data_IF_934849723709
#
_entry.id   IF_934849723709
#
_cell.length_a   1.000
_cell.length_b   1.000
_cell.length_c   1.000
_cell.angle_alpha   90.00
_cell.angle_beta   90.00
_cell.angle_gamma   90.00
#
_symmetry.space_group_name_H-M   'P 1'
#
loop_
_entity.id
_entity.type
_entity.pdbx_description
1 polymer ?
#
# COMPACT_ATOMS: atom_id res chain seq x y z
N UNK A 1 -24.40 14.84 -23.35
CA UNK A 1 -23.14 13.90 -22.57
C UNK A 1 -21.90 14.18 -23.15
N UNK A 2 -20.63 14.05 -22.26
CA UNK A 2 -19.24 14.24 -23.10
C UNK A 2 -18.81 12.85 -23.47
N UNK A 3 -19.01 13.00 -24.70
CA UNK A 3 -18.43 11.25 -25.29
C UNK A 3 -17.36 10.99 -24.82
N UNK A 4 -16.35 11.59 -24.33
CA UNK A 4 -15.20 11.36 -24.03
C UNK A 4 -14.81 10.55 -22.39
N UNK A 5 -15.51 11.21 -21.84
CA UNK A 5 -16.57 10.60 -20.36
C UNK A 5 -16.65 9.43 -20.49
N UNK A 6 -17.54 9.54 -21.27
CA UNK A 6 -18.28 7.40 -21.62
C UNK A 6 -17.52 6.40 -21.82
N UNK A 7 -16.76 6.59 -22.67
CA UNK A 7 -15.22 6.16 -23.27
C UNK A 7 -14.63 5.54 -22.11
N UNK A 8 -14.19 7.08 -21.12
CA UNK A 8 -13.59 6.89 -19.90
C UNK A 8 -14.09 5.36 -18.95
N UNK A 9 -15.38 5.60 -18.55
CA UNK A 9 -16.26 4.78 -18.13
C UNK A 9 -16.53 3.54 -18.20
N UNK A 10 -16.71 3.09 -19.77
CA UNK A 10 -16.62 2.29 -20.52
C UNK A 10 -14.80 1.43 -20.55
N UNK A 11 -14.12 2.19 -20.72
CA UNK A 11 -12.54 1.69 -20.47
C UNK A 11 -12.36 1.34 -19.25
N UNK A 12 -12.75 1.95 -17.96
CA UNK A 12 -12.97 1.54 -16.54
C UNK A 12 -13.95 0.09 -16.24
N UNK A 13 -14.73 0.22 -16.76
CA UNK A 13 -15.88 -1.15 -16.83
C UNK A 13 -14.42 -2.44 -17.35
N UNK A 14 -14.36 -2.08 -18.86
CA UNK A 14 -13.41 -3.44 -19.15
C UNK A 14 -12.09 -3.74 -18.45
N UNK A 15 -11.18 -2.68 -18.02
CA UNK A 15 -10.25 -2.73 -16.63
C UNK A 15 -10.81 -3.34 -15.33
N UNK A 16 -11.64 -3.08 -15.02
CA UNK A 16 -12.66 -3.53 -13.79
C UNK A 16 -13.12 -5.80 -13.93
N UNK A 17 -13.07 -6.18 -15.20
CA UNK A 17 -14.05 -7.23 -15.33
C UNK A 17 -12.49 -8.30 -15.75
N UNK A 18 -11.96 -7.72 -16.88
CA UNK A 18 -10.74 -8.33 -17.44
C UNK A 18 -9.35 -8.06 -17.01
N UNK A 19 -8.97 -7.39 -15.92
CA UNK A 19 -8.09 -6.69 -15.36
C UNK A 19 -7.94 -7.06 -13.62
N UNK A 20 -8.58 -6.62 -13.10
CA UNK A 20 -9.17 -6.39 -11.88
C UNK A 20 -9.69 -7.28 -10.76
N UNK A 21 -10.61 -8.27 -11.67
CA UNK A 21 -11.73 -9.70 -11.20
C UNK A 21 -10.10 -10.64 -11.40
N UNK A 22 -9.75 -11.18 -12.35
CA UNK A 22 -8.53 -12.22 -12.37
C UNK A 22 -7.37 -12.07 -11.35
N UNK A 23 -7.02 -10.51 -11.14
CA UNK A 23 -6.10 -10.35 -10.18
C UNK A 23 -6.53 -10.31 -8.78
N UNK A 24 -8.05 -10.14 -8.31
CA UNK A 24 -8.78 -10.29 -7.02
C UNK A 24 -8.80 -11.66 -6.89
N UNK A 25 -9.22 -12.76 -7.60
CA UNK A 25 -9.14 -13.95 -7.54
C UNK A 25 -8.45 -14.98 -7.34
N UNK A 26 -6.58 -14.50 -7.93
CA UNK A 26 -5.56 -14.87 -7.73
C UNK A 26 -5.25 -14.86 -6.12
N UNK A 27 -5.57 -13.05 -5.91
CA UNK A 27 -4.94 -12.87 -3.92
C UNK A 27 -6.36 -13.42 -3.27
N UNK A 28 -7.29 -13.45 -3.78
CA UNK A 28 -8.25 -14.62 -2.74
C UNK A 28 -8.10 -16.04 -2.53
N UNK A 29 -7.07 -17.22 -4.14
CA UNK A 29 -6.65 -18.06 -3.56
C UNK A 29 -5.20 -17.91 -2.64
N UNK A 30 -4.58 -16.80 -3.16
CA UNK A 30 -2.97 -16.86 -2.27
C UNK A 30 -3.51 -16.54 -0.53
N UNK A 31 -5.02 -16.09 0.05
CA UNK A 31 -4.84 -15.97 1.14
C UNK A 31 -5.06 -16.29 1.70
N UNK A 32 -5.50 -17.78 1.75
CA UNK A 32 -5.46 -19.11 2.79
C UNK A 32 -4.10 -19.13 3.13
N UNK A 33 -3.14 -18.48 2.33
CA UNK A 33 -2.05 -19.03 2.27
C UNK A 33 -1.16 -17.94 3.65
N UNK A 34 -1.30 -16.95 3.05
CA UNK A 34 -0.93 -15.64 3.76
C UNK A 34 -1.54 -15.55 5.52
N UNK A 35 -2.98 -16.09 5.61
CA UNK A 35 -3.66 -16.20 6.90
C UNK A 35 -2.54 -17.64 7.18
N UNK A 36 -2.50 -18.77 6.69
CA UNK A 36 -1.66 -19.96 6.48
C UNK A 36 -0.24 -19.47 7.43
N UNK A 37 0.61 -18.57 7.20
CA UNK A 37 1.79 -18.18 7.66
C UNK A 37 1.65 -17.03 8.45
N UNK A 38 0.45 -15.95 8.54
CA UNK A 38 -0.17 -14.79 9.73
C UNK A 38 -0.14 -16.29 11.09
N UNK A 39 -0.66 -16.95 11.04
CA UNK A 39 -1.28 -17.92 12.64
C UNK A 39 0.21 -18.18 12.81
N UNK A 40 0.85 -19.15 11.90
CA UNK A 40 1.82 -19.52 12.09
C UNK A 40 3.07 -18.72 12.81
N UNK A 41 3.02 -17.53 12.41
CA UNK A 41 4.02 -16.33 12.74
C UNK A 41 4.06 -16.23 14.23
N UNK A 42 2.34 -15.82 14.22
CA UNK A 42 1.99 -15.75 15.65
C UNK A 42 2.20 -16.39 16.57
N UNK A 43 1.73 -17.90 15.95
CA UNK A 43 1.85 -19.17 16.96
C UNK A 43 3.18 -19.08 17.58
N UNK A 44 4.56 -18.96 16.63
CA UNK A 44 5.95 -19.23 17.05
C UNK A 44 5.92 -18.13 18.17
N UNK A 45 5.53 -16.70 17.75
CA UNK A 45 5.53 -15.50 18.55
C UNK A 45 4.90 -15.75 19.87
N UNK A 46 3.70 -15.98 19.94
CA UNK A 46 2.61 -16.23 21.12
C UNK A 46 3.69 -17.03 22.48
N UNK A 47 4.32 -18.49 21.65
CA UNK A 47 5.38 -19.04 22.40
C UNK A 47 6.41 -18.53 23.09
N UNK A 48 7.19 -17.45 22.50
CA UNK A 48 7.90 -16.29 23.30
C UNK A 48 7.31 -15.40 24.28
N UNK A 49 6.21 -14.86 24.15
CA UNK A 49 5.44 -14.50 25.23
C UNK A 49 5.34 -15.16 26.41
N UNK A 50 5.11 -16.56 26.11
CA UNK A 50 4.59 -17.19 27.03
C UNK A 50 6.51 -17.32 28.16
N UNK A 51 7.84 -16.96 27.88
CA UNK A 51 9.03 -17.50 28.45
C UNK A 51 9.10 -15.94 29.38
N UNK A 52 8.22 -15.42 29.18
CA UNK A 52 7.92 -13.75 30.18
C UNK A 52 7.85 -14.16 31.89
N UNK A 53 8.11 -13.09 32.52
CA UNK A 53 7.89 -13.24 33.72
C UNK A 53 5.92 -13.18 33.93
N UNK A 54 5.35 -13.78 34.93
CA UNK A 54 3.94 -13.13 35.06
C UNK A 54 3.92 -11.85 35.36
N UNK A 55 2.83 -11.31 34.75
CA UNK A 55 2.85 -9.93 34.95
C UNK A 55 1.39 -9.91 34.76
N UNK A 56 0.47 -8.67 35.46
CA UNK A 56 -0.54 -8.05 35.47
C UNK A 56 -1.20 -7.86 34.93
N UNK A 57 -1.63 -8.56 33.39
CA UNK A 57 -2.37 -7.88 32.28
C UNK A 57 -3.61 -7.08 32.43
N UNK A 58 -4.28 -7.86 33.33
CA UNK A 58 -5.83 -7.13 34.06
C UNK A 58 -6.00 -6.18 34.76
N UNK A 59 -5.09 -5.88 35.36
CA UNK A 59 -5.21 -4.96 36.29
C UNK A 59 -5.32 -3.49 35.50
N UNK A 60 -5.90 -2.13 35.61
CA UNK A 60 -6.16 -0.77 35.44
C UNK A 60 -6.57 -0.92 33.90
N UNK A 61 -7.07 -2.03 33.19
CA UNK A 61 -7.63 -2.17 31.96
C UNK A 61 -8.40 -1.23 31.25
N UNK A 62 -8.83 -0.03 31.66
CA UNK A 62 -9.64 1.28 31.22
C UNK A 62 -8.59 2.23 30.98
N UNK A 63 -7.81 2.34 32.21
CA UNK A 63 -6.13 3.30 32.10
C UNK A 63 -5.20 2.84 30.56
N UNK A 64 -5.12 1.66 30.88
CA UNK A 64 -4.32 1.11 29.53
C UNK A 64 -4.78 1.12 28.22
N UNK A 65 -6.17 0.91 28.00
CA UNK A 65 -6.83 1.27 26.97
C UNK A 65 -6.85 2.65 26.27
N UNK A 66 -7.07 3.20 27.50
CA UNK A 66 -6.95 4.64 26.96
C UNK A 66 -5.57 5.41 26.72
N UNK A 67 -4.52 5.03 27.17
CA UNK A 67 -3.58 5.13 27.30
C UNK A 67 -2.43 4.95 25.86
N UNK A 68 -2.84 3.40 25.95
CA UNK A 68 -2.99 2.63 24.33
C UNK A 68 -3.58 3.35 23.17
N UNK A 69 -4.80 3.51 23.22
CA UNK A 69 -5.50 4.55 22.28
C UNK A 69 -4.84 5.94 21.89
N UNK A 70 -4.32 6.36 23.05
CA UNK A 70 -3.91 7.82 22.75
C UNK A 70 -2.50 7.61 22.13
N UNK A 71 -1.94 6.71 22.65
CA UNK A 71 0.01 6.45 21.93
C UNK A 71 -0.42 6.14 20.59
N UNK A 72 -1.53 5.10 20.26
CA UNK A 72 -1.23 4.51 18.55
C UNK A 72 -2.07 5.77 18.09
N UNK A 73 -3.10 6.43 18.43
CA UNK A 73 -3.93 7.36 17.30
C UNK A 73 -3.26 8.94 17.29
N UNK A 74 -3.53 9.61 18.89
CA UNK A 74 -2.73 10.75 19.01
C UNK A 74 -1.09 10.87 18.84
N UNK A 75 -0.38 9.86 19.04
CA UNK A 75 0.69 10.16 18.87
C UNK A 75 1.45 10.72 19.15
N UNK A 76 0.64 10.69 20.63
CA UNK A 76 1.67 11.55 21.13
C UNK A 76 3.20 12.27 21.89
N UNK A 77 3.72 11.09 21.35
CA UNK A 77 5.00 11.37 21.38
C UNK A 77 5.98 12.08 20.23
N UNK A 78 4.61 12.43 19.34
CA UNK A 78 5.60 13.29 17.86
C UNK A 78 6.03 14.09 18.08
N UNK A 79 5.44 15.10 19.33
CA UNK A 79 5.78 16.39 19.07
C UNK A 79 7.06 16.89 19.96
N UNK A 80 7.61 16.10 20.69
CA UNK A 80 8.97 16.21 21.41
C UNK A 80 9.86 16.56 20.01
N UNK A 81 10.72 17.47 19.93
CA UNK A 81 11.68 17.33 18.90
C UNK A 81 12.91 16.62 18.21
N UNK A 82 12.98 15.96 19.39
CA UNK A 82 14.09 14.97 19.01
C UNK A 82 12.97 13.45 18.03
N UNK A 83 11.87 13.87 18.51
CA UNK A 83 11.23 12.67 18.13
C UNK A 83 10.37 13.41 16.49
N UNK A 84 10.60 14.22 16.59
CA UNK A 84 9.80 14.53 15.34
C UNK A 84 9.58 13.72 13.85
N UNK A 85 11.20 13.94 13.22
CA UNK A 85 11.16 13.22 12.51
C UNK A 85 10.73 11.93 12.21
N UNK A 86 11.40 10.87 12.71
CA UNK A 86 10.27 9.44 13.14
C UNK A 86 8.90 9.57 13.27
N UNK A 87 8.41 10.63 13.97
CA UNK A 87 6.93 10.79 14.05
C UNK A 87 6.51 10.98 13.16
N UNK A 88 6.69 12.13 11.83
CA UNK A 88 6.09 12.47 10.64
C UNK A 88 6.38 11.46 9.65
N UNK A 89 7.40 10.90 9.79
CA UNK A 89 7.68 9.63 9.10
C UNK A 89 7.18 8.77 9.18
N UNK A 90 6.77 8.20 10.62
CA UNK A 90 5.71 6.82 10.36
C UNK A 90 4.32 7.79 10.09
N UNK A 91 3.81 8.62 10.92
CA UNK A 91 2.61 9.31 10.81
C UNK A 91 2.30 9.42 8.66
N UNK A 92 3.19 9.77 7.78
CA UNK A 92 3.36 9.46 6.50
C UNK A 92 2.99 8.27 5.91
N UNK A 93 3.89 7.24 6.78
CA UNK A 93 3.72 5.71 6.41
C UNK A 93 2.28 5.17 6.69
N UNK A 94 1.43 5.34 7.68
CA UNK A 94 0.39 4.96 8.21
C UNK A 94 -0.55 5.27 7.66
N UNK A 95 -0.64 6.70 7.93
CA UNK A 95 -1.43 7.91 7.84
C UNK A 95 -1.74 7.52 6.16
N UNK A 96 -0.96 7.16 5.35
CA UNK A 96 -0.72 6.75 4.01
C UNK A 96 -1.20 5.74 3.27
N UNK A 97 -0.68 4.71 4.31
CA UNK A 97 -1.31 3.13 4.10
C UNK A 97 -2.78 3.28 4.47
N UNK A 98 -3.51 3.86 5.48
CA UNK A 98 -5.00 4.05 5.61
C UNK A 98 -5.47 4.60 4.25
N UNK A 99 -4.98 5.87 3.99
CA UNK A 99 -5.54 6.10 2.60
C UNK A 99 -5.45 5.71 1.49
N UNK A 100 -4.29 4.69 1.22
CA UNK A 100 -4.34 3.66 -0.03
C UNK A 100 -5.98 2.88 0.44
N UNK A 101 -5.20 2.43 1.63
CA UNK A 101 -6.37 1.22 1.56
C UNK A 101 -8.06 2.09 1.28
N UNK A 102 -8.19 2.78 1.96
CA UNK A 102 -9.58 3.41 1.88
C UNK A 102 -9.97 3.85 0.86
N UNK A 103 -8.85 4.30 -0.35
CA UNK A 103 -9.10 4.30 -1.55
C UNK A 103 -9.30 3.38 -2.22
N UNK A 104 -8.54 1.95 -2.37
CA UNK A 104 -8.84 0.97 -3.11
C UNK A 104 -9.69 -0.05 -2.57
N UNK A 105 -10.48 -0.18 -1.15
CA UNK A 105 -11.61 -0.90 -0.70
C UNK A 105 -13.03 -0.47 -1.84
N UNK A 106 -13.01 0.95 -2.06
CA UNK A 106 -14.29 1.07 -2.82
C UNK A 106 -13.96 0.42 -4.99
N UNK A 107 -13.09 -0.29 -4.95
CA UNK A 107 -13.08 -0.92 -6.30
C UNK A 107 -13.43 -2.56 -6.01
N UNK A 108 -13.86 -2.68 -4.13
CA UNK A 108 -13.80 -4.30 -4.43
C UNK A 108 -15.58 -4.38 -4.52
N UNK A 109 -16.39 -3.31 -4.51
CA UNK A 109 -18.03 -3.03 -4.04
C UNK A 109 -18.26 -3.15 -5.90
N UNK A 110 -17.06 -3.53 -6.51
CA UNK A 110 -16.97 -3.74 -8.10
C UNK A 110 -17.16 -5.38 -8.96
N UNK A 111 -16.74 -5.82 -7.49
CA UNK A 111 -17.04 -7.01 -7.78
C UNK A 111 -18.01 -8.57 -7.39
N UNK A 112 -17.95 -9.39 -8.36
CA UNK A 112 -19.61 -10.26 -7.96
C UNK A 112 -20.64 -9.23 -8.36
N UNK A 113 -21.04 -8.41 -9.12
CA UNK A 113 -21.98 -7.84 -9.60
C UNK A 113 -22.72 -6.74 -8.30
N UNK A 114 -22.00 -6.64 -7.34
CA UNK A 114 -22.70 -6.11 -6.06
C UNK A 114 -22.91 -4.45 -5.92
N UNK A 115 -22.75 -3.61 -6.83
CA UNK A 115 -22.53 -1.96 -7.33
C UNK A 115 -21.16 -1.31 -7.95
N UNK A 116 -21.35 -0.86 -8.99
CA UNK A 116 -20.45 -0.07 -9.30
C UNK A 116 -20.22 1.07 -8.88
N UNK A 117 -19.22 1.46 -8.14
CA UNK A 117 -19.06 2.39 -7.30
C UNK A 117 -19.52 4.04 -8.47
N UNK A 118 -20.61 4.90 -7.85
CA UNK A 118 -20.55 6.31 -8.55
C UNK A 118 -19.24 6.68 -9.23
N UNK A 119 -19.34 7.40 -10.54
CA UNK A 119 -18.01 8.31 -10.70
C UNK A 119 -17.31 9.14 -9.65
N UNK A 120 -18.08 9.64 -9.11
CA UNK A 120 -17.50 10.73 -8.30
C UNK A 120 -17.01 10.05 -7.26
N UNK A 121 -17.51 8.90 -6.73
CA UNK A 121 -17.28 8.24 -5.37
C UNK A 121 -15.66 7.31 -5.95
N UNK A 122 -15.49 6.73 -7.53
CA UNK A 122 -14.29 6.34 -7.66
C UNK A 122 -13.86 7.14 -8.22
N UNK A 123 -14.05 8.64 -8.70
CA UNK A 123 -12.80 10.01 -8.81
C UNK A 123 -12.14 9.81 -7.45
N UNK A 124 -12.82 10.42 -6.52
CA UNK A 124 -12.33 10.98 -5.27
C UNK A 124 -11.86 9.06 -4.31
N UNK A 125 -12.14 8.01 -4.64
CA UNK A 125 -11.52 6.89 -4.14
C UNK A 125 -10.13 7.13 -4.95
N UNK A 126 -9.69 7.22 -5.96
CA UNK A 126 -8.84 7.36 -7.08
C UNK A 126 -7.56 8.37 -6.10
N UNK A 127 -8.11 9.86 -5.71
CA UNK A 127 -7.25 10.37 -5.47
C UNK A 127 -6.67 10.45 -4.13
N UNK A 128 -7.91 9.59 -2.77
CA UNK A 128 -7.21 9.53 -1.75
C UNK A 128 -6.25 7.97 -2.12
N UNK A 129 -6.23 7.40 -2.43
CA UNK A 129 -5.57 6.13 -2.87
C UNK A 129 -3.91 6.92 -3.62
N UNK A 130 -4.09 7.73 -4.37
CA UNK A 130 -2.69 8.89 -5.05
C UNK A 130 -1.87 9.27 -3.60
N UNK A 131 -2.88 10.56 -3.11
CA UNK A 131 -2.36 10.85 -1.92
C UNK A 131 -1.96 10.03 -0.47
N UNK A 132 -2.26 8.92 -0.47
CA UNK A 132 -2.07 7.72 0.44
C UNK A 132 -0.52 7.02 -0.03
N UNK A 133 -0.69 6.81 -1.47
CA UNK A 133 0.71 6.01 -1.86
C UNK A 133 1.69 7.26 -2.15
N UNK A 134 1.43 8.60 -2.15
CA UNK A 134 2.40 10.07 -2.41
C UNK A 134 3.19 9.61 -0.76
N UNK A 135 2.48 9.69 0.23
CA UNK A 135 2.72 9.75 1.41
C UNK A 135 3.37 8.71 1.84
N UNK A 136 2.95 7.39 1.61
CA UNK A 136 3.89 6.35 1.88
C UNK A 136 5.56 6.52 0.96
N UNK A 137 5.56 7.02 -0.20
CA UNK A 137 6.79 7.25 -0.75
C UNK A 137 7.65 8.01 -0.12
N UNK A 138 6.93 9.29 0.41
CA UNK A 138 7.97 10.22 1.30
C UNK A 138 8.36 9.39 2.36
N UNK A 139 7.16 9.38 3.31
CA UNK A 139 7.37 8.41 4.66
C UNK A 139 8.57 7.02 4.60
N UNK A 140 8.61 6.31 3.22
CA UNK A 140 9.41 5.62 2.83
C UNK A 140 10.78 5.75 2.80
N UNK A 141 11.28 7.05 1.86
CA UNK A 141 12.11 7.58 1.95
C UNK A 141 12.63 7.98 3.24
N UNK A 142 12.00 8.96 3.98
CA UNK A 142 12.70 9.11 5.07
C UNK A 142 13.33 8.14 5.89
N UNK A 143 12.53 6.71 5.86
CA UNK A 143 12.49 6.11 6.47
C UNK A 143 13.99 5.46 6.23
N UNK A 144 13.89 5.00 4.49
CA UNK A 144 15.59 4.28 4.11
C UNK A 144 16.80 5.00 4.57
N UNK A 145 16.69 6.92 4.29
CA UNK A 145 17.69 7.86 4.32
C UNK A 145 17.65 7.75 5.87
N UNK A 146 16.98 7.97 7.27
CA UNK A 146 17.15 7.32 7.94
C UNK A 146 17.53 6.32 8.62
N UNK A 147 17.80 5.89 8.01
CA UNK A 147 18.26 4.10 8.26
C UNK A 147 19.59 3.53 7.63
N UNK A 148 20.05 3.73 6.47
CA UNK A 148 20.68 3.56 6.04
C UNK A 148 21.61 4.85 5.43
N UNK A 149 21.65 6.26 5.92
CA UNK A 149 22.19 7.19 5.63
C UNK A 149 22.64 7.85 6.55
N UNK A 150 21.88 8.08 7.64
CA UNK A 150 21.94 9.19 8.81
C UNK A 150 22.48 8.27 9.64
N UNK A 151 21.91 6.90 9.77
CA UNK A 151 22.39 6.19 10.71
C UNK A 151 22.64 6.03 12.26
N UNK A 152 21.56 6.98 12.93
CA UNK A 152 21.73 7.70 13.97
C UNK A 152 22.40 6.11 15.30
N UNK A 153 23.01 6.75 16.47
CA UNK A 153 24.00 5.42 17.10
C UNK A 153 22.45 4.34 17.74
N UNK A 154 21.30 5.24 17.89
CA UNK A 154 20.53 4.45 19.09
C UNK A 154 19.47 3.25 18.20
N UNK A 155 19.78 3.39 16.76
CA UNK A 155 19.40 2.35 15.99
C UNK A 155 19.90 0.68 15.38
N UNK A 156 19.79 -0.08 15.79
CA UNK A 156 19.98 -1.21 15.21
C UNK A 156 19.69 -1.23 13.58
N UNK A 157 20.93 -1.68 13.24
CA UNK A 157 20.71 -1.94 11.58
C UNK A 157 21.14 -3.12 11.15
N UNK A 158 20.12 -4.42 11.58
CA UNK A 158 20.01 -5.61 10.63
C UNK A 158 19.57 -5.32 9.36
N UNK A 159 20.42 -6.02 8.56
CA UNK A 159 19.60 -5.82 7.04
C UNK A 159 18.75 -6.60 7.39
N UNK A 160 18.06 -7.92 7.76
CA UNK A 160 16.76 -8.63 7.78
C UNK A 160 15.67 -7.48 7.77
N UNK A 161 16.12 -7.14 9.29
CA UNK A 161 14.60 -6.04 9.73
C UNK A 161 14.96 -4.55 9.42
N UNK A 162 15.63 -4.47 8.79
CA UNK A 162 15.56 -2.47 7.83
C UNK A 162 15.29 -2.70 6.21
N UNK A 163 15.38 -3.92 5.69
CA UNK A 163 14.16 -4.17 4.13
C UNK A 163 13.25 -3.75 3.81
N UNK A 164 12.55 -4.50 4.56
CA UNK A 164 10.90 -3.63 4.91
C UNK A 164 10.70 -2.26 4.34
N UNK A 165 11.15 -1.39 5.01
CA UNK A 165 10.95 0.03 4.11
C UNK A 165 10.95 -0.02 2.91
N UNK A 166 12.06 -0.44 2.45
CA UNK A 166 13.25 -0.42 1.00
C UNK A 166 11.70 -0.98 0.07
N UNK A 167 11.08 -2.54 0.74
CA UNK A 167 10.18 -3.41 0.09
C UNK A 167 8.74 -2.47 0.08
N UNK A 168 8.44 -1.94 1.09
CA UNK A 168 7.23 -1.01 1.22
C UNK A 168 6.86 0.22 0.10
N UNK A 169 8.49 1.12 -0.21
CA UNK A 169 8.53 1.34 -0.74
C UNK A 169 8.40 1.62 -2.67
N UNK A 170 9.28 0.37 -2.99
CA UNK A 170 9.33 0.00 -3.98
C UNK A 170 7.82 -0.74 -4.59
N UNK A 171 6.81 -1.24 -3.60
CA UNK A 171 6.22 -2.20 -3.72
C UNK A 171 4.62 -0.73 -4.50
N UNK A 172 5.18 0.67 -3.22
CA UNK A 172 4.33 1.38 -3.45
C UNK A 172 4.59 2.01 -5.39
N UNK A 173 5.76 2.40 -5.39
CA UNK A 173 6.90 2.73 -6.56
C UNK A 173 5.86 2.06 -8.25
N UNK A 174 5.79 0.94 -7.90
CA UNK A 174 5.85 -0.07 -8.98
C UNK A 174 4.29 -0.18 -9.61
N UNK A 175 3.44 0.44 -8.04
CA UNK A 175 2.33 0.40 -8.32
C UNK A 175 1.81 1.45 -9.44
N UNK A 176 2.38 2.84 -8.81
CA UNK A 176 2.10 3.94 -9.37
C UNK A 176 2.78 3.61 -10.87
N UNK A 177 3.79 3.09 -10.74
CA UNK A 177 4.23 2.69 -12.27
C UNK A 177 3.63 2.09 -13.05
N UNK A 178 2.74 0.88 -12.69
CA UNK A 178 1.48 0.49 -13.73
C UNK A 178 0.24 1.31 -13.86
N UNK A 179 -0.01 2.21 -12.70
CA UNK A 179 -1.21 3.42 -13.02
C UNK A 179 -0.47 4.61 -14.33
N UNK A 180 0.86 4.55 -14.15
CA UNK A 180 1.20 5.72 -14.81
C UNK A 180 1.17 5.24 -16.55
N UNK A 181 1.94 3.95 -16.77
CA UNK A 181 1.60 3.35 -17.95
C UNK A 181 0.52 2.92 -18.24
N UNK A 182 -0.33 2.62 -17.66
CA UNK A 182 -2.06 2.35 -18.27
C UNK A 182 -2.72 4.18 -18.39
N UNK A 183 -2.18 4.95 -17.71
CA UNK A 183 -2.58 6.11 -18.44
C UNK A 183 -1.53 6.76 -19.68
N UNK A 184 -0.34 6.45 -19.84
CA UNK A 184 0.12 6.63 -21.14
C UNK A 184 -0.12 5.95 -22.33
N UNK A 185 -0.89 4.49 -22.28
CA UNK A 185 -1.33 3.66 -23.07
C UNK A 185 -2.87 3.66 -22.95
N UNK A 186 -3.45 5.03 -22.78
CA UNK A 186 -5.02 4.88 -22.52
C UNK A 186 -5.14 5.41 -24.15
N UNK A 187 -5.95 4.93 -24.80
CA UNK A 187 -6.74 5.58 -26.22
C UNK A 187 -7.59 6.52 -25.61
N UNK A 188 -8.12 6.56 -24.93
CA UNK A 188 -9.01 7.65 -24.73
C UNK A 188 -7.83 8.65 -23.12
N UNK A 189 -7.50 10.32 -23.59
CA UNK A 189 -6.97 11.16 -22.77
C UNK A 189 -8.10 12.06 -22.28
N UNK A 190 -8.33 11.92 -20.94
CA UNK A 190 -9.12 12.37 -19.86
C UNK A 190 -8.40 13.50 -19.75
N UNK A 191 -8.81 14.99 -19.97
CA UNK A 191 -8.36 16.08 -19.60
C UNK A 191 -8.10 16.16 -18.24
N UNK A 192 -9.21 15.06 -17.06
CA UNK A 192 -9.30 15.71 -15.76
C UNK A 192 -8.34 14.71 -14.67
N UNK A 193 -7.44 13.86 -15.47
CA UNK A 193 -6.21 13.24 -15.07
C UNK A 193 -5.45 13.16 -13.84
N UNK A 194 -4.72 14.86 -14.32
CA UNK A 194 -4.00 15.30 -13.67
C UNK A 194 -4.79 15.71 -12.13
N UNK A 195 -6.01 15.46 -12.21
CA UNK A 195 -6.83 16.33 -11.13
C UNK A 195 -6.86 14.95 -9.88
N UNK A 196 -7.03 14.06 -10.74
CA UNK A 196 -7.85 12.40 -9.94
C UNK A 196 -6.38 11.60 -9.74
N UNK A 197 -5.45 12.31 -10.08
CA UNK A 197 -4.25 11.09 -10.49
C UNK A 197 -2.84 11.37 -10.54
N UNK A 198 -2.77 12.54 -9.84
CA UNK A 198 -1.19 13.83 -10.13
C UNK A 198 -0.12 12.53 -10.14
N UNK A 199 -0.03 11.82 -9.21
CA UNK A 199 1.39 11.01 -9.43
C UNK A 199 1.46 9.87 -10.29
N UNK A 200 -0.09 9.15 -10.81
CA UNK A 200 0.06 7.93 -11.71
C UNK A 200 0.54 9.30 -12.87
N UNK A 201 -0.10 10.23 -13.11
CA UNK A 201 -0.25 11.42 -14.43
C UNK A 201 1.28 11.33 -14.10
N UNK A 202 1.89 11.89 -13.14
CA UNK A 202 3.43 11.89 -13.33
C UNK A 202 4.34 10.78 -14.11
N UNK A 203 4.05 9.73 -13.65
CA UNK A 203 4.95 8.31 -14.17
C UNK A 203 4.08 8.00 -15.36
N UNK A 204 3.26 8.46 -15.75
CA UNK A 204 2.80 8.41 -17.57
C UNK A 204 3.71 9.08 -17.95
N UNK A 205 4.20 10.16 -18.08
CA UNK A 205 5.55 11.03 -18.87
C UNK A 205 6.78 10.18 -18.68
N UNK A 206 6.77 9.77 -17.59
CA UNK A 206 8.15 8.86 -17.61
C UNK A 206 8.37 7.54 -18.90
N UNK A 207 7.18 6.68 -19.13
CA UNK A 207 7.07 5.83 -19.96
C UNK A 207 6.91 5.91 -21.24
N UNK A 208 8.29 5.30 -22.46
CA UNK A 208 7.67 5.85 -23.74
C UNK A 208 6.56 5.01 -24.09
N UNK A 209 5.70 4.94 -24.88
CA UNK A 209 4.73 4.93 -25.40
C UNK A 209 4.86 3.83 -26.81
N UNK A 210 5.19 2.55 -26.51
CA UNK A 210 5.49 1.93 -28.08
C UNK A 210 4.02 1.67 -28.50
N UNK A 211 4.47 1.50 -29.91
CA UNK A 211 2.81 1.75 -30.75
C UNK A 211 2.46 0.24 -31.47
N UNK A 212 3.34 -0.73 -30.83
CA UNK A 212 3.16 -2.42 -30.88
C UNK A 212 2.39 -2.95 -29.87
N UNK A 213 2.10 -4.54 -30.60
CA UNK A 213 1.03 -5.39 -29.84
C UNK A 213 1.84 -5.50 -28.38
N UNK A 214 3.24 -5.44 -27.74
CA UNK A 214 3.60 -5.68 -26.94
C UNK A 214 3.23 -4.96 -25.99
N UNK A 215 2.78 -3.99 -25.89
CA UNK A 215 1.67 -2.82 -24.80
C UNK A 215 1.25 -3.86 -23.89
N UNK A 216 0.35 -4.56 -24.19
CA UNK A 216 -0.28 -5.40 -23.18
C UNK A 216 0.73 -6.40 -22.24
N UNK A 217 1.28 -6.81 -22.78
CA UNK A 217 2.06 -7.84 -22.59
C UNK A 217 2.98 -7.33 -21.59
N UNK A 218 3.79 -6.39 -21.72
CA UNK A 218 4.45 -5.89 -20.85
C UNK A 218 4.06 -4.79 -19.64
N UNK A 219 2.31 -4.89 -19.83
CA UNK A 219 1.85 -4.28 -18.86
C UNK A 219 1.50 -5.35 -17.56
N UNK A 220 1.38 -6.71 -18.27
CA UNK A 220 0.67 -7.88 -17.44
C UNK A 220 1.98 -8.38 -16.58
N UNK A 221 3.52 -8.24 -17.34
CA UNK A 221 5.06 -8.56 -16.78
C UNK A 221 5.01 -8.07 -15.82
N UNK A 222 5.04 -6.32 -15.90
CA UNK A 222 5.17 -5.37 -14.54
C UNK A 222 3.96 -6.53 -13.67
N UNK A 223 2.67 -6.07 -13.94
CA UNK A 223 1.75 -6.07 -13.01
C UNK A 223 2.34 -7.19 -11.71
N UNK A 224 2.34 -8.70 -12.83
CA UNK A 224 2.47 -9.69 -12.20
C UNK A 224 3.85 -10.03 -11.37
N UNK A 225 4.57 -9.87 -12.49
CA UNK A 225 6.01 -10.18 -11.67
C UNK A 225 6.88 -9.67 -11.10
N UNK A 226 6.85 -8.27 -11.22
CA UNK A 226 7.24 -6.69 -10.87
C UNK A 226 6.85 -6.69 -9.63
N UNK A 227 5.17 -6.65 -9.38
CA UNK A 227 4.60 -6.05 -8.45
C UNK A 227 3.70 -7.29 -7.51
N UNK A 228 2.67 -7.95 -8.37
CA UNK A 228 2.07 -8.94 -7.46
C UNK A 228 2.79 -9.93 -6.74
N UNK A 229 3.93 -10.80 -7.56
CA UNK A 229 4.47 -11.29 -6.80
C UNK A 229 5.29 -11.10 -5.86
N UNK A 230 6.11 -9.96 -6.30
CA UNK A 230 6.94 -9.62 -4.95
C UNK A 230 6.32 -9.11 -3.78
N UNK A 231 4.82 -8.60 -3.92
CA UNK A 231 4.30 -8.15 -2.90
C UNK A 231 3.64 -9.31 -2.27
N UNK A 232 3.27 -10.24 -3.03
CA UNK A 232 3.06 -11.61 -2.05
C UNK A 232 3.77 -12.23 -1.15
N UNK A 233 4.97 -12.06 -1.99
CA UNK A 233 6.31 -12.74 -1.12
C UNK A 233 6.81 -11.89 0.39
N UNK A 234 6.18 -10.43 -0.12
CA UNK A 234 6.69 -9.91 1.20
C UNK A 234 5.90 -9.35 2.44
N UNK A 235 4.29 -9.76 1.48
CA UNK A 235 3.27 -9.87 2.88
C UNK A 235 3.41 -11.33 3.53
N UNK A 236 4.03 -12.43 2.98
CA UNK A 236 4.80 -13.72 3.26
C UNK A 236 5.57 -13.74 4.31
N UNK A 237 6.50 -12.68 3.85
CA UNK A 237 8.32 -12.37 4.41
C UNK A 237 7.64 -11.89 6.06
N UNK A 238 6.98 -10.42 5.86
CA UNK A 238 6.21 -10.58 7.17
C UNK A 238 5.66 -11.27 8.58
N UNK A 239 5.18 -11.79 7.93
CA UNK A 239 4.80 -12.69 9.47
C UNK A 239 5.57 -13.78 9.43
N UNK A 240 6.55 -14.30 8.40
CA UNK A 240 7.26 -14.88 8.97
C UNK A 240 8.59 -14.53 9.80
N UNK A 241 9.37 -13.55 9.52
CA UNK A 241 10.56 -12.98 10.20
C UNK A 241 10.42 -12.09 11.02
N UNK A 242 9.49 -11.18 11.25
CA UNK A 242 9.36 -10.35 12.25
C UNK A 242 8.87 -10.92 13.64
N UNK A 243 10.15 -10.87 13.97
CA UNK A 243 10.42 -11.35 15.94
C UNK A 243 10.40 -10.27 16.49
N UNK A 244 10.14 -9.25 16.40
CA UNK A 244 9.93 -8.32 17.29
C UNK A 244 9.02 -7.03 17.66
N UNK A 245 8.13 -7.26 17.08
CA UNK A 245 6.90 -6.43 17.30
C UNK A 245 6.21 -6.89 19.22
#
# INVERSE_FOLDING_TARGET
MDPARELFWASQEIYLNEIFVPVIIVFAIALPIIIGLAIFGFMRHSRLWGLGQPDDRTGNWLKRTITTLGVAFANVRIVRPKELYPGIMHSLIFGGTALLFLGKIVRLFSVGGVTIPPPSIYLYASLISEIGGAMILIGGAMAIYRRYIKRPSRLDTVPEDSLVFVWAFVLVLTGFMIKGYRIAVSDVPPTDWPMWSPVGYFFSKVFPTFVTSAKNEILVWHRVFIHAIPALIFFGYIWVNRSRM
#
